data_IF_051654334734
#
_entry.id   IF_051654334734
#
_cell.length_a   1.000
_cell.length_b   1.000
_cell.length_c   1.000
_cell.angle_alpha   90.00
_cell.angle_beta   90.00
_cell.angle_gamma   90.00
#
_symmetry.space_group_name_H-M   'P 1'
#
loop_
_entity.id
_entity.type
_entity.pdbx_description
1 polymer ?
#
# COMPACT_ATOMS: atom_id res chain seq x y z
N UNK A 1 -18.54 -77.12 17.88
CA UNK A 1 -18.27 -76.13 17.66
C UNK A 1 -16.39 -75.70 17.01
N UNK A 2 -16.27 -74.89 16.64
CA UNK A 2 -16.59 -73.81 16.61
C UNK A 2 -15.15 -73.02 16.75
N UNK A 3 -14.32 -73.35 15.46
CA UNK A 3 -13.21 -72.16 15.98
C UNK A 3 -13.16 -71.56 14.19
N UNK A 4 -13.33 -69.93 14.29
CA UNK A 4 -13.77 -68.58 13.11
C UNK A 4 -12.29 -68.35 12.92
N UNK A 5 -12.27 -68.09 11.66
CA UNK A 5 -11.43 -67.37 10.69
C UNK A 5 -11.26 -65.83 11.50
N UNK A 6 -9.85 -65.47 11.57
CA UNK A 6 -9.20 -64.20 11.39
C UNK A 6 -8.30 -63.69 10.82
N UNK A 7 -8.73 -62.97 9.52
CA UNK A 7 -7.81 -62.65 8.44
C UNK A 7 -7.39 -61.14 9.02
N UNK A 8 -6.30 -61.22 8.72
CA UNK A 8 -5.24 -60.25 8.73
C UNK A 8 -5.56 -59.41 8.02
N UNK A 9 -6.52 -57.78 8.22
CA UNK A 9 -6.45 -56.68 7.60
C UNK A 9 -6.01 -56.15 7.68
N UNK A 10 -4.69 -55.89 6.84
CA UNK A 10 -4.14 -54.33 6.69
C UNK A 10 -4.99 -53.21 7.17
N UNK A 11 -4.05 -52.37 7.62
CA UNK A 11 -4.36 -51.26 8.11
C UNK A 11 -3.88 -50.12 7.00
N UNK A 12 -4.82 -49.30 6.26
CA UNK A 12 -4.48 -48.13 5.51
C UNK A 12 -4.33 -47.21 5.97
N UNK A 13 -3.26 -46.03 6.43
CA UNK A 13 -2.87 -45.29 7.28
C UNK A 13 -2.78 -44.28 5.68
N UNK A 14 -3.62 -43.25 6.08
CA UNK A 14 -3.96 -42.20 5.14
C UNK A 14 -3.33 -41.45 5.36
N UNK A 15 -2.46 -41.03 4.26
CA UNK A 15 -1.47 -39.76 4.71
C UNK A 15 -1.74 -38.38 4.42
N UNK A 16 -1.28 -37.19 5.57
CA UNK A 16 -1.79 -36.12 5.38
C UNK A 16 -1.35 -35.47 4.36
N UNK A 17 -1.73 -34.29 3.65
CA UNK A 17 -1.24 -33.93 2.45
C UNK A 17 -0.10 -33.09 2.59
N UNK A 18 1.25 -33.30 2.30
CA UNK A 18 2.39 -32.48 2.69
C UNK A 18 2.29 -31.54 1.54
N UNK A 19 1.84 -30.11 2.30
CA UNK A 19 2.02 -28.84 1.33
C UNK A 19 3.43 -28.38 0.79
N UNK A 20 3.77 -28.71 0.29
CA UNK A 20 5.37 -27.98 -0.18
C UNK A 20 4.75 -26.75 -0.32
N UNK A 21 5.55 -26.03 0.09
CA UNK A 21 6.16 -24.64 0.35
C UNK A 21 7.05 -24.53 -0.49
N UNK A 22 6.72 -23.29 -1.97
CA UNK A 22 7.96 -22.99 -2.97
C UNK A 22 8.11 -21.66 -2.27
N UNK A 23 9.38 -21.64 -2.22
CA UNK A 23 10.28 -20.32 -1.61
C UNK A 23 10.14 -19.55 -2.65
N UNK A 24 9.25 -18.60 -3.10
CA UNK A 24 8.99 -17.48 -4.16
C UNK A 24 9.94 -16.61 -3.31
N UNK A 25 10.76 -15.46 -4.39
CA UNK A 25 11.21 -14.35 -3.42
C UNK A 25 9.91 -13.10 -3.43
N UNK A 26 9.86 -12.91 -2.31
CA UNK A 26 8.41 -11.92 -1.89
C UNK A 26 9.04 -10.85 -2.40
N UNK A 27 8.72 -9.98 -2.92
CA UNK A 27 9.24 -8.31 -3.62
C UNK A 27 8.22 -7.52 -1.88
N UNK A 28 8.96 -6.75 -1.35
CA UNK A 28 8.19 -6.07 -0.20
C UNK A 28 8.02 -4.78 -0.96
N UNK A 29 7.95 -4.16 -2.25
CA UNK A 29 7.58 -2.83 -2.44
C UNK A 29 7.81 -1.81 -1.88
N UNK A 30 9.29 -2.07 -1.30
CA UNK A 30 10.45 -1.08 -0.35
C UNK A 30 11.49 -1.12 -1.28
N UNK A 31 11.79 -1.62 -2.69
CA UNK A 31 13.10 -2.09 -2.47
C UNK A 31 13.82 -1.06 -3.79
N UNK A 32 12.58 -0.27 -4.14
CA UNK A 32 13.29 0.89 -4.72
C UNK A 32 12.93 2.37 -4.14
N UNK A 33 12.90 2.37 -3.03
CA UNK A 33 13.24 3.49 -1.51
C UNK A 33 14.59 3.75 -0.57
N UNK A 34 15.02 4.68 -0.60
CA UNK A 34 15.57 5.02 0.77
C UNK A 34 15.14 5.25 2.12
N UNK A 35 15.71 4.95 3.16
CA UNK A 35 15.08 5.02 4.25
C UNK A 35 15.80 6.10 5.01
N UNK A 36 15.32 7.64 5.21
CA UNK A 36 15.78 8.83 5.55
C UNK A 36 15.94 8.68 7.15
N UNK A 37 14.97 8.06 7.68
CA UNK A 37 15.29 8.12 9.42
C UNK A 37 14.82 6.61 9.82
N UNK A 38 15.18 6.22 10.98
CA UNK A 38 14.69 5.06 11.08
C UNK A 38 14.78 4.61 12.36
N UNK A 39 14.01 4.87 13.85
CA UNK A 39 14.06 4.80 15.14
C UNK A 39 12.95 4.02 15.71
N UNK A 40 12.97 3.57 17.02
CA UNK A 40 12.32 2.99 17.84
C UNK A 40 11.37 4.05 18.52
N UNK A 41 9.74 4.14 18.01
CA UNK A 41 8.82 4.81 18.50
C UNK A 41 7.61 3.78 19.10
N UNK A 42 6.73 4.25 19.78
CA UNK A 42 5.40 4.25 19.76
C UNK A 42 4.46 5.24 18.92
N UNK A 43 3.24 4.93 18.13
CA UNK A 43 1.85 4.88 17.43
C UNK A 43 0.72 4.83 18.34
N UNK A 44 0.40 6.27 18.63
CA UNK A 44 -1.22 6.78 18.46
C UNK A 44 -1.87 6.82 17.90
N UNK A 45 -3.09 6.99 17.79
CA UNK A 45 -4.30 7.70 17.25
C UNK A 45 -5.39 7.91 18.20
N UNK A 46 -5.72 8.90 17.66
CA UNK A 46 -7.17 9.95 18.22
C UNK A 46 -7.94 9.33 17.67
N UNK A 47 -9.39 8.66 18.92
CA UNK A 47 -10.12 8.35 18.79
C UNK A 47 -11.18 8.86 19.62
N UNK A 48 -12.35 9.23 19.56
CA UNK A 48 -13.35 9.70 20.68
C UNK A 48 -12.74 10.52 21.66
N UNK A 49 -12.18 11.27 21.07
CA UNK A 49 -11.41 12.49 22.37
C UNK A 49 -10.50 11.81 23.08
N UNK A 50 -10.14 10.50 22.71
CA UNK A 50 -8.91 9.96 23.76
C UNK A 50 -7.98 9.30 23.01
N UNK A 51 -6.43 9.19 23.27
CA UNK A 51 -5.52 8.77 22.36
C UNK A 51 -5.07 7.30 22.76
N UNK A 52 -5.41 6.58 21.63
CA UNK A 52 -5.59 4.57 21.41
C UNK A 52 -4.19 4.09 21.31
N UNK A 53 -3.35 3.26 21.88
CA UNK A 53 -2.09 3.23 21.68
C UNK A 53 -2.53 2.14 20.28
N UNK A 54 -1.64 2.10 19.11
CA UNK A 54 -1.68 1.19 18.01
C UNK A 54 -0.61 0.35 17.94
N UNK A 55 0.50 0.75 18.53
CA UNK A 55 1.57 -0.37 18.95
C UNK A 55 3.13 0.68 18.86
N UNK A 56 4.27 -0.69 19.40
CA UNK A 56 5.64 -0.20 19.33
C UNK A 56 6.22 -0.89 17.99
N UNK A 57 7.65 0.08 17.56
CA UNK A 57 7.92 -0.16 16.38
C UNK A 57 8.80 0.74 15.99
N UNK A 58 9.87 0.38 14.91
CA UNK A 58 10.63 1.34 14.10
C UNK A 58 10.02 2.27 13.22
N UNK A 59 9.41 3.27 13.26
CA UNK A 59 9.05 4.02 12.54
C UNK A 59 10.20 4.94 11.48
N UNK A 60 9.88 4.68 10.40
CA UNK A 60 10.55 5.14 9.17
C UNK A 60 10.40 5.76 8.27
N UNK A 61 11.04 6.84 7.90
CA UNK A 61 10.33 7.77 6.90
C UNK A 61 11.29 6.98 5.50
N UNK A 62 10.83 6.69 4.54
CA UNK A 62 10.75 6.13 3.22
C UNK A 62 11.17 7.15 1.88
N UNK A 63 11.56 7.38 1.07
CA UNK A 63 11.52 8.28 -0.07
C UNK A 63 11.88 7.74 -1.17
N UNK A 64 11.33 7.78 -2.23
CA UNK A 64 11.46 6.20 -3.58
C UNK A 64 12.99 7.87 -4.36
N UNK A 65 13.70 6.67 -4.64
CA UNK A 65 15.07 6.52 -5.53
C UNK A 65 14.20 7.44 -6.50
N UNK A 66 13.47 7.05 -7.59
CA UNK A 66 12.69 7.13 -8.77
C UNK A 66 12.07 8.50 -8.66
N UNK A 67 11.60 8.98 -7.56
CA UNK A 67 10.79 10.13 -7.30
C UNK A 67 10.95 10.94 -6.03
N UNK A 68 11.91 11.47 -5.80
CA UNK A 68 12.09 12.47 -4.79
C UNK A 68 10.89 12.22 -4.18
N UNK A 69 9.66 13.33 -4.82
CA UNK A 69 8.16 13.82 -4.11
C UNK A 69 7.64 12.61 -3.49
N UNK A 70 7.92 11.66 -3.93
CA UNK A 70 7.16 9.97 -3.38
C UNK A 70 7.72 9.74 -2.67
N UNK A 71 7.25 10.64 -1.03
CA UNK A 71 8.07 10.03 0.42
C UNK A 71 6.44 9.54 1.15
N UNK A 72 6.69 8.18 2.64
CA UNK A 72 6.06 8.01 3.08
C UNK A 72 6.48 7.77 4.49
N UNK A 73 5.54 7.75 5.50
CA UNK A 73 5.83 7.12 6.74
C UNK A 73 5.34 5.84 6.96
N UNK A 74 6.35 4.74 7.20
CA UNK A 74 5.89 3.65 7.30
C UNK A 74 6.32 2.66 9.16
N UNK A 75 5.57 2.07 9.80
CA UNK A 75 5.88 1.73 10.92
C UNK A 75 5.36 0.31 11.09
N UNK A 76 6.57 -0.65 11.09
CA UNK A 76 6.07 -2.14 11.56
C UNK A 76 6.42 -2.54 12.87
N UNK A 77 5.20 -2.93 13.42
CA UNK A 77 5.09 -4.00 14.61
C UNK A 77 6.20 -4.32 15.17
N UNK A 78 7.25 -4.42 16.57
CA UNK A 78 8.06 -5.01 17.08
C UNK A 78 7.97 -6.67 17.42
N UNK A 79 6.16 -7.11 17.16
CA UNK A 79 6.51 -8.26 17.65
C UNK A 79 5.52 -9.34 16.48
N UNK A 80 5.50 -8.21 15.27
CA UNK A 80 4.93 -8.93 14.28
C UNK A 80 5.04 -8.36 12.86
N UNK A 81 4.79 -8.89 11.85
CA UNK A 81 5.19 -8.21 10.36
C UNK A 81 4.10 -7.26 10.05
N UNK A 82 3.32 -7.02 10.81
CA UNK A 82 2.01 -6.27 10.12
C UNK A 82 2.48 -4.71 10.46
N UNK A 83 1.78 -3.85 9.46
CA UNK A 83 1.95 -2.29 9.19
C UNK A 83 0.99 -1.83 10.20
N UNK A 84 1.59 -0.72 10.97
CA UNK A 84 1.31 -0.09 12.62
C UNK A 84 0.65 1.36 11.36
N UNK A 85 1.57 1.83 10.67
CA UNK A 85 1.38 3.09 9.64
C UNK A 85 1.45 2.53 8.44
N UNK A 86 1.04 3.34 7.66
CA UNK A 86 1.89 3.21 5.89
C UNK A 86 1.07 4.79 5.41
N UNK A 87 1.46 5.89 5.52
CA UNK A 87 0.80 6.97 5.08
C UNK A 87 2.21 7.79 3.95
N UNK A 88 1.08 8.24 2.84
CA UNK A 88 2.62 9.19 2.25
C UNK A 88 2.17 10.62 2.77
N UNK A 89 3.52 10.85 2.47
CA UNK A 89 3.89 12.32 2.87
C UNK A 89 2.66 13.64 1.66
N UNK A 90 2.53 14.07 1.79
CA UNK A 90 1.47 15.17 0.91
C UNK A 90 1.74 16.64 1.33
N UNK A 91 1.46 17.15 0.16
CA UNK A 91 1.76 18.76 0.56
C UNK A 91 1.04 19.61 1.08
N UNK A 92 1.41 20.45 2.19
CA UNK A 92 0.28 20.88 3.41
C UNK A 92 -0.13 20.27 4.48
N UNK A 93 0.76 18.75 4.91
CA UNK A 93 1.26 18.15 5.68
C UNK A 93 1.58 18.73 6.78
N UNK A 94 1.01 18.99 8.04
CA UNK A 94 2.45 19.61 9.37
C UNK A 94 2.22 18.58 10.39
N UNK A 95 3.13 18.57 11.15
CA UNK A 95 3.70 18.09 12.17
C UNK A 95 3.61 18.96 13.64
N UNK A 96 2.87 18.64 14.35
CA UNK A 96 3.05 19.60 15.56
C UNK A 96 3.71 18.50 17.36
N UNK A 97 4.59 19.58 17.44
CA UNK A 97 4.94 18.86 18.67
C UNK A 97 3.69 19.20 20.15
N UNK A 98 3.80 17.79 20.81
CA UNK A 98 3.15 17.75 21.77
C UNK A 98 3.35 18.63 22.91
N UNK A 99 2.41 19.34 23.55
CA UNK A 99 1.86 19.91 24.58
C UNK A 99 3.17 19.57 25.71
N UNK A 100 3.80 19.94 26.69
CA UNK A 100 4.19 18.86 27.62
C UNK A 100 5.37 17.83 27.46
N UNK A 101 5.82 18.04 26.20
CA UNK A 101 6.79 16.64 26.03
C UNK A 101 7.55 17.13 24.98
N UNK A 102 8.75 17.02 24.82
CA UNK A 102 10.25 17.04 23.79
C UNK A 102 10.49 16.09 22.86
N UNK A 103 9.81 15.29 23.21
CA UNK A 103 9.52 13.46 22.90
C UNK A 103 8.35 13.12 21.14
N UNK A 104 7.54 13.74 21.04
CA UNK A 104 5.96 13.17 21.06
C UNK A 104 5.62 14.59 20.11
N UNK A 105 5.20 14.32 18.63
CA UNK A 105 4.84 15.07 17.41
C UNK A 105 3.11 14.18 17.10
N UNK A 106 2.33 15.33 16.93
CA UNK A 106 1.58 14.68 16.31
C UNK A 106 1.20 15.52 14.70
N UNK A 107 0.47 14.34 14.24
CA UNK A 107 -0.02 15.02 12.68
C UNK A 107 -1.53 14.43 12.27
N UNK A 108 -1.75 14.96 11.36
CA UNK A 108 -3.51 14.25 10.19
C UNK A 108 -2.66 13.70 9.00
N UNK A 109 -3.00 12.06 8.82
CA UNK A 109 -2.87 11.26 7.66
C UNK A 109 -4.10 10.47 7.68
N UNK A 110 -4.03 9.63 6.13
CA UNK A 110 -5.02 8.69 5.79
C UNK A 110 -4.06 7.48 6.24
N UNK A 111 -4.36 6.61 6.77
CA UNK A 111 -3.68 5.62 7.27
C UNK A 111 -3.85 3.88 6.34
N UNK A 112 -3.08 3.53 5.22
CA UNK A 112 -3.27 2.74 4.54
C UNK A 112 -3.03 0.90 5.18
N UNK A 113 -2.22 1.17 6.21
CA UNK A 113 -1.88 -0.20 7.21
C UNK A 113 -3.29 -1.01 7.74
N UNK A 114 -3.29 -1.73 7.14
CA UNK A 114 -4.81 -2.91 7.58
C UNK A 114 -4.52 -3.03 8.82
N UNK A 115 -5.44 -3.65 9.72
CA UNK A 115 -5.54 -3.72 11.36
C UNK A 115 -4.79 -5.47 11.36
N UNK A 116 -4.17 -5.30 11.89
CA UNK A 116 -3.72 -6.81 12.21
C UNK A 116 -4.84 -8.11 12.07
N UNK A 117 -5.38 -8.92 11.47
CA UNK A 117 -6.24 -9.80 11.59
C UNK A 117 -6.26 -10.57 13.20
N UNK A 118 -7.01 -10.53 13.99
CA UNK A 118 -6.76 -11.11 15.23
C UNK A 118 -6.64 -12.94 15.27
N UNK A 119 -5.52 -13.63 15.04
CA UNK A 119 -5.36 -14.98 15.22
C UNK A 119 -5.71 -15.86 13.71
N UNK A 120 -4.63 -16.57 13.88
CA UNK A 120 -5.20 -18.28 12.99
C UNK A 120 -6.00 -19.05 13.92
N UNK A 121 -7.00 -19.25 13.71
CA UNK A 121 -8.11 -20.09 14.65
C UNK A 121 -9.42 -19.64 15.04
N UNK A 122 -9.74 -17.99 14.84
CA UNK A 122 -11.22 -18.21 15.01
C UNK A 122 -11.58 -18.02 13.69
N UNK A 123 -12.39 -18.10 13.95
CA UNK A 123 -13.42 -17.65 11.96
C UNK A 123 -13.69 -16.01 12.13
N UNK A 124 -12.85 -15.75 10.72
CA UNK A 124 -12.55 -14.23 10.51
C UNK A 124 -14.00 -13.91 10.57
N UNK A 125 -14.20 -12.88 11.35
CA UNK A 125 -15.86 -11.97 11.59
C UNK A 125 -14.89 -11.54 10.40
N UNK A 126 -15.75 -10.93 9.53
CA UNK A 126 -15.79 -9.87 7.92
C UNK A 126 -15.72 -8.98 8.79
N UNK A 127 -14.13 -8.41 9.44
CA UNK A 127 -14.28 -6.75 9.60
C UNK A 127 -14.52 -6.05 8.38
N UNK A 128 -15.34 -5.19 8.44
CA UNK A 128 -16.19 -4.09 7.83
C UNK A 128 -14.79 -3.38 7.54
N UNK A 129 -14.59 -3.79 5.83
CA UNK A 129 -13.18 -2.85 5.56
C UNK A 129 -14.10 -1.58 5.71
N UNK A 130 -13.56 -0.79 7.03
CA UNK A 130 -13.29 0.59 6.63
C UNK A 130 -12.16 0.80 5.72
N UNK A 131 -13.15 1.67 4.84
CA UNK A 131 -12.35 2.56 3.98
C UNK A 131 -11.23 3.63 4.93
N UNK A 132 -9.87 3.39 4.33
CA UNK A 132 -8.83 4.36 5.67
C UNK A 132 -8.93 5.98 5.19
N UNK A 133 -9.39 6.49 5.91
CA UNK A 133 -9.91 7.97 6.64
C UNK A 133 -9.08 8.56 7.04
N UNK A 134 -8.70 9.96 6.83
CA UNK A 134 -8.47 11.55 7.33
C UNK A 134 -8.21 10.85 8.87
N UNK A 135 -7.09 10.74 9.99
CA UNK A 135 -7.24 10.62 11.21
C UNK A 135 -5.90 11.22 11.80
N UNK A 136 -6.61 11.68 13.26
CA UNK A 136 -5.27 12.55 13.94
C UNK A 136 -4.54 11.13 14.48
N UNK A 137 -3.11 10.98 14.55
CA UNK A 137 -1.80 10.19 15.20
C UNK A 137 -0.73 10.94 15.53
N UNK A 138 -0.15 10.71 16.97
CA UNK A 138 0.62 10.77 17.15
C UNK A 138 1.98 9.63 17.44
N UNK A 139 3.14 9.91 17.00
CA UNK A 139 4.76 9.59 17.27
C UNK A 139 5.37 9.90 18.74
N UNK A 140 5.86 8.49 19.27
CA UNK A 140 6.79 9.34 20.83
C UNK A 140 7.69 8.26 20.27
N UNK A 141 8.83 8.79 20.88
CA UNK A 141 10.10 8.55 20.77
C UNK A 141 10.14 8.17 22.98
N UNK A 142 10.97 7.34 22.92
CA UNK A 142 11.02 6.76 24.21
C UNK A 142 12.56 6.56 24.99
N UNK A 143 13.62 7.04 24.13
CA UNK A 143 14.67 6.67 24.44
C UNK A 143 15.49 7.44 24.84
N UNK A 144 16.70 7.47 25.60
CA UNK A 144 17.35 8.72 26.39
C UNK A 144 17.94 9.67 25.22
N UNK A 145 17.75 9.77 24.15
CA UNK A 145 17.79 10.83 23.23
C UNK A 145 16.86 11.04 22.11
N UNK A 146 15.88 10.64 22.87
CA UNK A 146 14.16 11.09 22.37
C UNK A 146 13.98 12.84 21.84
N UNK A 147 14.91 13.64 22.33
CA UNK A 147 14.77 15.07 21.45
C UNK A 147 15.86 14.96 20.07
N UNK A 148 16.61 14.20 20.55
CA UNK A 148 17.47 14.53 18.96
C UNK A 148 16.66 13.26 17.85
N UNK A 149 15.89 12.73 18.45
CA UNK A 149 15.10 11.52 17.37
C UNK A 149 14.08 12.47 16.88
N UNK A 150 13.45 13.08 17.98
CA UNK A 150 12.53 13.80 17.38
C UNK A 150 12.92 14.97 16.62
N UNK A 151 14.10 15.53 16.86
CA UNK A 151 14.61 16.47 15.61
C UNK A 151 14.96 15.98 14.29
N UNK A 152 15.55 15.25 14.16
CA UNK A 152 15.92 14.79 13.30
C UNK A 152 14.81 14.00 12.14
N UNK A 153 13.32 13.35 12.93
CA UNK A 153 12.54 13.23 12.15
C UNK A 153 11.86 14.36 11.79
N UNK A 154 11.86 15.30 12.34
CA UNK A 154 11.43 16.81 12.17
C UNK A 154 11.82 17.15 10.66
N UNK A 155 13.84 17.01 10.55
CA UNK A 155 14.61 17.39 9.56
C UNK A 155 14.12 16.87 8.23
N UNK A 156 13.76 15.35 8.30
CA UNK A 156 13.66 14.70 7.32
C UNK A 156 12.23 14.38 7.02
N UNK A 157 11.24 14.76 7.64
CA UNK A 157 10.11 15.11 7.07
C UNK A 157 10.09 16.34 6.78
N UNK A 158 10.71 17.66 6.48
CA UNK A 158 10.65 19.02 6.60
C UNK A 158 11.67 18.66 4.87
N UNK A 159 12.19 17.99 4.63
CA UNK A 159 12.93 17.87 3.40
C UNK A 159 12.23 17.48 2.32
N UNK A 160 11.73 16.11 2.92
CA UNK A 160 10.51 15.39 1.87
C UNK A 160 9.48 16.65 1.66
N UNK A 161 8.85 17.38 2.44
CA UNK A 161 7.75 17.88 1.83
C UNK A 161 8.39 19.27 1.01
N UNK A 162 9.64 19.63 1.65
CA UNK A 162 9.79 20.47 0.68
C UNK A 162 9.88 19.93 -0.98
N UNK A 163 10.55 18.73 -1.26
CA UNK A 163 10.14 18.40 -2.35
C UNK A 163 8.94 18.26 -2.88
N UNK A 164 8.27 18.15 -2.33
CA UNK A 164 6.73 18.25 -2.73
C UNK A 164 6.43 19.97 -3.06
N UNK A 165 7.02 20.72 -2.50
CA UNK A 165 6.64 22.20 -2.82
C UNK A 165 7.05 22.92 -4.62
N UNK A 166 8.08 21.67 -4.71
CA UNK A 166 8.71 22.50 -5.58
C UNK A 166 8.33 22.63 -7.08
N UNK A 167 6.61 22.22 -7.54
CA UNK A 167 6.08 22.14 -8.56
C UNK A 167 6.04 23.51 -8.83
N UNK A 168 6.71 23.86 -9.90
CA UNK A 168 6.45 24.77 -11.20
C UNK A 168 5.76 24.47 -11.18
N UNK A 169 4.65 24.86 -11.86
CA UNK A 169 3.53 24.72 -12.91
C UNK A 169 3.98 24.38 -14.13
N UNK A 170 3.76 23.18 -14.64
CA UNK A 170 3.56 22.91 -16.16
C UNK A 170 4.53 21.23 -16.37
N UNK A 171 3.63 20.32 -15.62
CA UNK A 171 3.84 19.10 -16.27
C UNK A 171 2.43 18.06 -16.14
N UNK A 172 1.81 17.96 -17.70
CA UNK A 172 0.51 17.86 -17.41
C UNK A 172 1.08 16.32 -18.57
N UNK A 173 0.83 15.14 -17.52
CA UNK A 173 0.83 13.75 -18.89
C UNK A 173 1.63 13.19 -17.58
N UNK A 174 1.08 12.10 -17.19
CA UNK A 174 0.61 10.68 -17.41
C UNK A 174 -0.39 9.88 -17.04
N UNK A 175 -1.43 9.73 -17.87
CA UNK A 175 -2.82 8.51 -17.01
C UNK A 175 -2.03 7.82 -17.80
N UNK A 176 -1.45 6.40 -16.90
CA UNK A 176 -0.85 5.11 -17.33
C UNK A 176 -2.37 4.61 -18.25
N UNK A 177 -1.42 4.58 -19.77
CA UNK A 177 -2.39 4.08 -20.74
C UNK A 177 -3.08 2.76 -20.32
N UNK A 178 -4.37 2.57 -20.73
CA UNK A 178 -5.18 1.13 -21.46
C UNK A 178 -4.43 0.82 -22.61
N UNK A 179 -3.62 -0.51 -22.25
CA UNK A 179 -2.68 -1.10 -23.32
C UNK A 179 -3.23 -0.99 -24.55
N UNK A 180 -2.18 -0.72 -25.83
CA UNK A 180 -2.49 -0.80 -27.12
C UNK A 180 -2.52 -1.80 -27.70
N UNK A 181 -3.63 -2.54 -28.49
CA UNK A 181 -3.47 -3.81 -29.12
C UNK A 181 -2.46 -3.27 -29.99
N UNK A 182 -1.67 -4.28 -31.06
CA UNK A 182 -1.07 -4.45 -31.86
C UNK A 182 -1.75 -5.10 -32.95
N UNK A 183 -2.14 -4.14 -34.15
CA UNK A 183 -2.87 -4.73 -35.07
C UNK A 183 -2.59 -5.99 -36.18
N UNK A 184 -2.84 -6.81 -35.96
CA UNK A 184 -2.56 -8.41 -37.23
C UNK A 184 -2.98 -7.93 -38.63
N UNK A 185 -1.78 -8.34 -39.01
CA UNK A 185 -2.52 -8.45 -40.68
C UNK A 185 -3.67 -8.62 -41.05
N UNK A 186 -4.44 -8.10 -42.29
CA UNK A 186 -5.29 -8.17 -43.02
C UNK A 186 -4.66 -9.46 -44.49
N UNK A 187 -5.29 -10.51 -44.72
CA UNK A 187 -5.05 -11.24 -45.85
C UNK A 187 -5.96 -10.84 -46.87
N UNK A 188 -5.63 -10.49 -47.94
CA UNK A 188 -6.43 -10.23 -49.47
C UNK A 188 -7.43 -10.85 -50.33
N UNK A 189 -7.90 -10.09 -51.22
CA UNK A 189 -9.09 -11.05 -51.95
C UNK A 189 -10.46 -11.16 -51.69
N UNK A 190 -11.50 -10.09 -52.62
CA UNK A 190 -12.31 -10.91 -53.96
C UNK A 190 -12.73 -9.71 -54.16
N UNK A 191 -12.62 -9.63 -55.67
CA UNK A 191 -13.56 -8.47 -56.57
C UNK A 191 -14.80 -8.71 -56.85
N UNK A 192 -15.82 -7.52 -56.89
CA UNK A 192 -17.01 -7.70 -57.81
C UNK A 192 -17.51 -6.07 -58.01
N UNK A 193 -17.29 -5.99 -59.66
CA UNK A 193 -17.61 -4.84 -60.13
C UNK A 193 -19.13 -5.24 -60.41
N UNK A 194 -20.04 -4.27 -60.47
CA UNK A 194 -21.57 -3.97 -60.75
C UNK A 194 -21.60 -2.34 -60.64
N UNK A 195 -21.80 -2.13 -62.10
CA UNK A 195 -22.08 -0.55 -62.97
C UNK A 195 -23.63 -0.70 -62.96
N UNK A 196 -24.22 0.63 -62.76
CA UNK A 196 -25.18 1.53 -63.51
C UNK A 196 -25.41 2.77 -62.93
N UNK A 197 -24.90 3.59 -64.11
CA UNK A 197 -26.05 5.20 -64.87
C UNK A 197 -27.23 5.59 -63.76
N UNK A 198 -26.62 7.08 -63.71
CA UNK A 198 -27.38 8.25 -64.15
C UNK A 198 -28.76 8.82 -63.09
N UNK A 199 -28.96 9.93 -63.03
CA UNK A 199 -29.48 10.74 -63.34
C UNK A 199 -29.18 12.37 -62.78
N UNK A 200 -29.64 13.36 -63.43
CA UNK A 200 -29.27 14.94 -63.61
C UNK A 200 -30.22 15.38 -62.25
N UNK A 201 -29.58 16.75 -61.58
CA UNK A 201 -30.40 17.84 -60.99
C UNK A 201 -29.58 19.46 -60.43
N UNK A 202 -29.91 19.80 -61.46
CA UNK A 202 -28.88 21.51 -61.65
C UNK A 202 -30.20 21.88 -60.73
N UNK A 203 -29.94 23.37 -60.18
CA UNK A 203 -31.30 24.33 -60.01
C UNK A 203 -31.19 24.77 -58.22
N UNK A 204 -30.56 25.80 -57.97
CA UNK A 204 -30.65 27.09 -57.83
C UNK A 204 -32.28 27.18 -56.69
N UNK A 205 -31.85 28.04 -55.64
CA UNK A 205 -32.56 29.22 -55.18
C UNK A 205 -32.08 29.42 -53.91
N UNK A 206 -31.92 31.04 -53.85
CA UNK A 206 -31.59 32.04 -52.97
C UNK A 206 -33.11 32.20 -51.87
#
# INVERSE_FOLDING_TARGET
>A
GGDGERQEAAAASTAKPEVKMSEEPVKTGEEDDECLFCELAQLFEFESATWRGRGKGNVRINRSLKDPRAARLVMKGHNGLHLLLNANLWAGMTFTEMEGTTHGITFACVNHARPAAKGAGAAAKKEEEKEASLATYAIRFREKNAGEQLASFLACTKECLAALADKKEGDQGDTPAKPTEEPAEEPAEAKKEEETQAAKGAEEKV
#
